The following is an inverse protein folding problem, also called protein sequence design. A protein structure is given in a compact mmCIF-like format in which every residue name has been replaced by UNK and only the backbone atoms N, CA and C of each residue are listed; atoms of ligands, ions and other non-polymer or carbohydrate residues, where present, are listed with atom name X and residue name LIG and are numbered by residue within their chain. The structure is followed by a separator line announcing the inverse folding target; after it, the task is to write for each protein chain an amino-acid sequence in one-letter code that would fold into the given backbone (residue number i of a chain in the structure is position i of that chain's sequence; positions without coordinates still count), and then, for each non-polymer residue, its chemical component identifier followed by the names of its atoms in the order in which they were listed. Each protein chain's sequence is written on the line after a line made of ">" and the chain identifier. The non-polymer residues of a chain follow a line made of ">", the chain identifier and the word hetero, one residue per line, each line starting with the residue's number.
data_IF_529633400584
#
_entry.id   IF_529633400584
#
_cell.length_a   1.000
_cell.length_b   1.000
_cell.length_c   1.000
_cell.angle_alpha   90.00
_cell.angle_beta   90.00
_cell.angle_gamma   90.00
#
_symmetry.space_group_name_H-M   'P 1'
#
loop_
_entity.id
_entity.type
_entity.pdbx_description
1 polymer ?
#
# COMPACT_ATOMS: atom_id res chain seq x y z
N UNK A 1 -17.57 -14.81 -13.87
CA UNK A 1 -16.19 -14.04 -13.65
C UNK A 1 -14.93 -14.71 -14.12
N UNK A 2 -14.35 -14.39 -14.44
CA UNK A 2 -12.93 -15.34 -14.96
C UNK A 2 -12.04 -15.85 -14.25
N UNK A 3 -11.74 -17.36 -13.65
CA UNK A 3 -10.56 -17.84 -12.40
C UNK A 3 -9.53 -17.74 -13.40
N UNK A 4 -8.22 -17.57 -12.41
CA UNK A 4 -6.68 -18.18 -12.89
C UNK A 4 -6.07 -19.06 -12.36
N UNK A 5 -5.67 -20.46 -12.61
CA UNK A 5 -4.87 -21.10 -11.88
C UNK A 5 -3.72 -20.32 -11.19
N UNK A 6 -3.48 -20.57 -9.81
CA UNK A 6 -2.20 -20.97 -9.67
C UNK A 6 -1.33 -22.01 -9.17
N UNK A 7 0.01 -21.87 -9.44
CA UNK A 7 0.93 -22.91 -9.76
C UNK A 7 2.06 -22.51 -9.12
N UNK A 8 3.11 -23.26 -8.20
CA UNK A 8 4.15 -23.03 -7.56
C UNK A 8 4.31 -24.45 -7.19
N UNK A 9 5.60 -24.44 -7.54
CA UNK A 9 6.29 -25.89 -6.97
C UNK A 9 6.76 -26.14 -5.71
N UNK A 10 6.98 -26.12 -4.11
CA UNK A 10 7.32 -26.04 -2.92
C UNK A 10 8.59 -27.30 -2.43
N UNK A 11 9.11 -27.34 -1.78
CA UNK A 11 9.47 -28.40 -1.46
C UNK A 11 8.79 -29.05 -0.31
N UNK A 12 8.68 -30.70 0.25
CA UNK A 12 8.03 -31.19 0.79
C UNK A 12 7.82 -30.52 2.62
N UNK A 13 8.87 -29.97 2.94
CA UNK A 13 9.07 -29.61 4.41
C UNK A 13 7.69 -27.98 4.48
N UNK A 14 8.07 -27.74 3.65
CA UNK A 14 7.00 -26.39 3.34
C UNK A 14 5.85 -26.73 3.38
N UNK A 15 5.08 -27.80 2.04
CA UNK A 15 3.87 -28.22 2.13
C UNK A 15 3.74 -28.73 3.76
N UNK A 16 3.95 -29.51 4.22
CA UNK A 16 4.30 -29.90 5.84
C UNK A 16 3.48 -29.00 6.66
N UNK A 17 4.59 -28.07 6.71
CA UNK A 17 4.21 -26.75 7.58
C UNK A 17 2.52 -25.62 6.98
N UNK A 18 2.73 -25.44 5.70
CA UNK A 18 1.12 -25.42 5.10
C UNK A 18 0.08 -25.83 5.40
N UNK A 19 0.56 -27.13 5.20
CA UNK A 19 -0.60 -27.92 6.00
C UNK A 19 -1.15 -28.12 6.92
N UNK A 20 -0.06 -27.90 8.24
CA UNK A 20 -0.46 -27.96 9.35
C UNK A 20 -1.12 -26.63 9.94
N UNK A 21 -0.51 -25.46 9.09
CA UNK A 21 -1.13 -24.60 9.59
C UNK A 21 -2.31 -24.21 9.01
N UNK A 22 -2.89 -24.50 8.05
CA UNK A 22 -4.31 -24.79 7.30
C UNK A 22 -4.98 -25.12 8.20
N UNK A 23 -4.70 -26.53 8.30
CA UNK A 23 -5.39 -27.80 9.70
C UNK A 23 -6.03 -26.62 10.92
N UNK A 24 -4.57 -25.87 11.61
CA UNK A 24 -5.03 -25.12 12.66
C UNK A 24 -6.03 -24.19 12.51
N UNK A 25 -6.08 -23.60 11.29
CA UNK A 25 -6.80 -22.60 11.25
C UNK A 25 -8.49 -22.80 10.63
N UNK A 26 -8.17 -24.31 10.21
CA UNK A 26 -9.90 -24.84 10.06
C UNK A 26 -9.92 -25.00 8.41
N UNK A 27 -9.32 -24.46 7.42
CA UNK A 27 -9.15 -24.43 6.36
C UNK A 27 -8.16 -24.96 5.14
N UNK A 28 -8.82 -25.41 4.02
CA UNK A 28 -8.41 -26.01 2.95
C UNK A 28 -6.49 -25.39 2.90
N UNK A 29 -5.73 -26.36 2.54
CA UNK A 29 -4.19 -25.80 2.12
C UNK A 29 -4.36 -24.84 1.39
N UNK A 30 -5.34 -24.69 -0.18
CA UNK A 30 -5.24 -23.98 -1.07
C UNK A 30 -6.00 -22.42 -0.17
N UNK A 31 -6.84 -22.53 0.14
CA UNK A 31 -7.46 -21.63 0.77
C UNK A 31 -6.46 -20.89 1.84
N UNK A 32 -5.67 -21.43 2.24
CA UNK A 32 -4.70 -20.84 3.46
C UNK A 32 -3.48 -20.41 2.39
N UNK A 33 -3.06 -20.61 1.22
CA UNK A 33 -2.03 -20.25 0.74
C UNK A 33 -2.61 -18.50 -0.11
N UNK A 34 -4.08 -18.93 -0.77
CA UNK A 34 -4.49 -17.76 -0.87
C UNK A 34 -4.62 -16.34 -0.51
N UNK A 35 -5.21 -17.31 0.89
CA UNK A 35 -5.57 -16.31 2.04
C UNK A 35 -3.76 -15.45 1.97
N UNK A 36 -3.45 -16.25 2.72
CA UNK A 36 -2.13 -15.94 3.44
C UNK A 36 -1.30 -14.57 2.18
N UNK A 37 -1.41 -15.05 0.53
CA UNK A 37 -0.92 -14.66 -0.62
C UNK A 37 -1.23 -13.17 -0.64
N UNK A 38 -2.81 -13.02 -0.30
CA UNK A 38 -3.86 -11.92 -0.36
C UNK A 38 -3.34 -11.45 0.96
N UNK A 39 -3.27 -11.44 1.80
CA UNK A 39 -2.73 -10.55 3.29
C UNK A 39 -1.55 -10.14 3.09
N UNK A 40 -0.16 -10.72 2.54
CA UNK A 40 1.19 -10.01 2.39
C UNK A 40 0.85 -9.28 1.01
N UNK A 41 0.51 -9.62 0.06
CA UNK A 41 0.17 -8.69 -1.31
C UNK A 41 -0.38 -7.74 -0.59
N UNK A 42 -1.37 -7.36 0.05
CA UNK A 42 -2.31 -5.80 0.62
C UNK A 42 -1.42 -5.44 1.34
N UNK A 43 -0.22 -5.86 2.18
CA UNK A 43 0.18 -5.59 3.34
C UNK A 43 1.69 -4.69 2.32
N UNK A 44 2.27 -5.58 1.60
CA UNK A 44 3.51 -4.93 0.32
C UNK A 44 2.89 -3.50 -0.11
N UNK A 45 1.64 -3.28 -0.77
CA UNK A 45 1.22 -2.41 -1.57
C UNK A 45 0.83 -1.37 -0.32
N UNK A 46 0.00 -1.31 0.78
CA UNK A 46 -0.07 -0.44 1.68
C UNK A 46 1.31 -0.05 2.15
N UNK A 47 2.55 -0.49 2.47
CA UNK A 47 3.19 -0.12 2.98
C UNK A 47 4.19 0.77 1.90
N UNK A 48 3.67 0.66 0.81
CA UNK A 48 4.20 1.51 -0.41
C UNK A 48 3.41 2.59 -0.53
N UNK A 49 1.86 2.73 -0.85
CA UNK A 49 0.82 3.82 -0.98
C UNK A 49 0.29 4.53 -0.05
N UNK A 50 0.65 3.73 1.10
CA UNK A 50 -0.22 4.39 2.26
C UNK A 50 0.61 4.58 3.41
N UNK A 51 0.71 6.28 3.76
CA UNK A 51 1.37 7.39 4.62
C UNK A 51 0.44 7.26 5.85
N UNK A 52 1.05 6.22 6.80
CA UNK A 52 0.72 5.97 7.88
C UNK A 52 0.96 7.22 8.78
N UNK A 53 -0.17 8.06 9.60
CA UNK A 53 0.24 9.03 10.32
C UNK A 53 0.09 9.02 12.05
N UNK A 54 0.79 9.42 12.58
CA UNK A 54 0.75 9.34 13.86
C UNK A 54 -0.72 10.54 13.70
N UNK A 55 -1.42 10.52 15.07
CA UNK A 55 -2.68 11.35 15.56
C UNK A 55 -2.15 12.67 15.54
N UNK A 56 -0.99 13.01 16.34
CA UNK A 56 -0.42 14.40 16.01
C UNK A 56 -0.36 14.81 14.45
N UNK A 57 0.33 13.89 13.59
CA UNK A 57 0.75 14.19 12.00
C UNK A 57 -0.60 14.19 11.46
N UNK A 58 -1.71 13.71 11.87
CA UNK A 58 -2.90 13.61 10.95
C UNK A 58 -3.75 14.65 11.37
N UNK A 59 -3.73 15.58 12.57
CA UNK A 59 -4.40 16.93 12.95
C UNK A 59 -3.69 17.44 12.11
N UNK A 60 -2.19 17.93 12.17
CA UNK A 60 -1.76 18.81 11.11
C UNK A 60 -1.56 18.70 10.39
N UNK A 61 -2.45 17.36 9.23
CA UNK A 61 -2.58 17.41 8.14
C UNK A 61 -3.95 17.39 7.61
N UNK A 62 -4.93 17.13 8.67
CA UNK A 62 -5.94 17.63 8.72
C UNK A 62 -6.22 19.21 8.64
N UNK A 63 -5.65 19.91 9.30
CA UNK A 63 -6.17 21.28 9.67
C UNK A 63 -5.13 22.04 8.06
N UNK A 64 -4.09 21.34 7.47
CA UNK A 64 -3.66 21.99 6.66
C UNK A 64 -4.72 22.11 5.36
N UNK A 65 -5.50 20.72 5.25
CA UNK A 65 -6.83 21.19 4.07
C UNK A 65 -7.76 21.74 4.56
N UNK A 66 -8.09 22.26 6.21
CA UNK A 66 -9.14 22.65 6.22
C UNK A 66 -8.72 24.17 6.05
N UNK A 67 -7.95 24.43 6.52
CA UNK A 67 -7.59 25.80 6.89
C UNK A 67 -6.47 25.94 6.46
N UNK A 68 -5.68 25.96 4.74
CA UNK A 68 -4.51 26.20 4.23
C UNK A 68 -3.83 27.54 4.97
N UNK A 69 -2.36 26.97 4.95
CA UNK A 69 -1.84 28.45 5.06
C UNK A 69 -1.48 29.29 4.42
N UNK A 70 -0.88 30.45 4.27
CA UNK A 70 -0.95 31.17 3.15
C UNK A 70 0.58 30.62 2.89
N UNK A 71 0.92 30.69 0.95
CA UNK A 71 2.23 30.07 0.21
C UNK A 71 3.32 31.26 0.98
N UNK A 72 4.55 30.40 1.67
CA UNK A 72 5.51 31.43 1.21
C UNK A 72 5.81 32.06 0.30
N UNK A 73 6.69 32.99 -0.03
CA UNK A 73 6.76 33.98 -1.10
C UNK A 73 8.36 33.09 -1.87
N UNK A 74 8.81 32.17 -0.98
CA UNK A 74 9.90 31.11 -2.20
C UNK A 74 8.70 30.33 -3.07
N UNK A 75 7.61 29.56 -2.52
CA UNK A 75 6.85 28.84 -3.37
C UNK A 75 6.01 29.58 -3.92
N UNK A 76 5.59 31.33 -4.19
CA UNK A 76 4.76 31.89 -5.08
C UNK A 76 5.97 32.05 -6.43
N UNK A 77 7.19 32.10 -5.87
CA UNK A 77 8.15 32.43 -6.91
C UNK A 77 8.68 30.83 -7.74
N UNK A 78 8.27 29.81 -6.77
CA UNK A 78 8.62 28.65 -7.78
C UNK A 78 7.89 28.57 -8.63
N UNK A 79 6.16 28.90 -8.23
CA UNK A 79 5.04 28.69 -9.14
C UNK A 79 5.08 29.68 -10.48
N UNK A 80 5.96 30.73 -10.13
CA UNK A 80 6.04 31.77 -11.17
C UNK A 80 6.66 31.37 -11.93
N UNK A 81 7.83 30.82 -11.82
CA UNK A 81 9.01 30.32 -12.60
C UNK A 81 8.69 28.95 -13.37
N UNK A 82 7.61 28.11 -12.47
CA UNK A 82 7.22 27.31 -13.30
C UNK A 82 6.14 27.44 -14.81
N UNK A 83 5.07 28.38 -14.21
CA UNK A 83 4.56 28.28 -14.89
C UNK A 83 4.93 29.47 -16.55
N UNK A 84 6.19 29.75 -16.25
CA UNK A 84 6.56 30.26 -17.37
C UNK A 84 7.46 29.25 -18.09
N UNK A 85 8.05 28.64 -17.32
CA UNK A 85 8.95 26.99 -18.17
C UNK A 85 7.20 26.41 -19.03
N UNK A 86 6.44 26.27 -18.97
CA UNK A 86 5.37 25.44 -19.49
C UNK A 86 4.59 26.70 -20.63
N UNK A 87 4.52 27.53 -20.45
CA UNK A 87 4.86 28.71 -21.56
C UNK A 87 5.30 28.70 -22.92
N UNK A 88 6.82 28.59 -22.76
CA UNK A 88 8.10 28.69 -23.36
C UNK A 88 8.38 27.28 -24.14
N UNK A 89 7.15 26.40 -23.90
CA UNK A 89 7.43 24.80 -25.09
C UNK A 89 6.15 25.02 -26.00
#
# INVERSE_FOLDING_TARGET
>A
MATIRFEARIESGVHATIARAAEIQGRTIADFVIFAACEAAQKAIAETEVIRLSMSDSRRFANALISPPELADALKRAIADHDRQLRDV
#
